data_IF_816752117842
#
_entry.id   IF_816752117842
#
_cell.length_a   1.000
_cell.length_b   1.000
_cell.length_c   1.000
_cell.angle_alpha   90.00
_cell.angle_beta   90.00
_cell.angle_gamma   90.00
#
_symmetry.space_group_name_H-M   'P 1'
#
loop_
_entity.id
_entity.type
_entity.pdbx_description
1 polymer ?
#
# COMPACT_ATOMS: atom_id res chain seq x y z
N UNK A 1 -8.46 9.17 -17.98
CA UNK A 1 -8.61 8.16 -16.52
C UNK A 1 -8.26 6.83 -17.35
N UNK A 2 -7.52 5.81 -16.89
CA UNK A 2 -7.69 4.64 -17.49
C UNK A 2 -8.23 3.62 -17.14
N UNK A 3 -9.46 3.17 -17.90
CA UNK A 3 -10.69 2.79 -17.84
C UNK A 3 -9.75 1.36 -17.36
N UNK A 4 -9.14 0.55 -16.10
CA UNK A 4 -9.10 -0.46 -15.66
C UNK A 4 -10.23 -1.22 -15.64
N UNK A 5 -10.49 -2.19 -15.69
CA UNK A 5 -11.68 -2.91 -15.70
C UNK A 5 -11.03 -4.64 -15.13
N UNK A 6 -11.79 -5.21 -14.10
CA UNK A 6 -11.63 -6.77 -14.00
C UNK A 6 -13.08 -6.99 -13.55
N UNK A 7 -13.00 -8.57 -14.51
CA UNK A 7 -14.54 -9.13 -14.43
C UNK A 7 -13.91 -10.82 -14.87
N UNK A 8 -14.56 -11.39 -14.18
CA UNK A 8 -14.56 -13.10 -14.49
C UNK A 8 -15.52 -13.38 -15.55
N UNK A 9 -14.64 -14.42 -16.34
CA UNK A 9 -15.02 -14.90 -17.52
C UNK A 9 -15.31 -16.31 -17.05
N UNK A 10 -16.50 -17.16 -16.91
CA UNK A 10 -17.16 -18.33 -16.26
C UNK A 10 -16.76 -19.09 -17.08
N UNK A 11 -17.03 -18.91 -18.32
CA UNK A 11 -16.70 -19.81 -19.87
C UNK A 11 -15.10 -20.17 -19.41
N UNK A 12 -14.34 -19.68 -19.57
CA UNK A 12 -13.31 -20.22 -19.41
C UNK A 12 -12.57 -19.78 -17.95
N UNK A 13 -13.45 -19.84 -16.84
CA UNK A 13 -13.22 -20.13 -15.50
C UNK A 13 -11.54 -18.91 -15.26
N UNK A 14 -11.86 -18.44 -15.83
CA UNK A 14 -11.01 -17.05 -15.56
C UNK A 14 -10.94 -15.60 -15.26
N UNK A 15 -9.99 -15.04 -14.60
CA UNK A 15 -10.35 -13.51 -14.08
C UNK A 15 -9.40 -12.47 -15.36
N UNK A 16 -10.19 -11.74 -15.84
CA UNK A 16 -9.68 -11.16 -16.81
C UNK A 16 -9.66 -9.05 -16.33
N UNK A 17 -8.06 -9.28 -16.57
CA UNK A 17 -7.87 -7.55 -15.81
C UNK A 17 -7.73 -6.72 -17.69
N UNK A 18 -8.34 -5.77 -17.89
CA UNK A 18 -8.20 -4.82 -18.96
C UNK A 18 -7.42 -3.62 -18.32
N UNK A 19 -6.76 -3.09 -18.62
CA UNK A 19 -5.98 -1.89 -18.70
C UNK A 19 -5.87 -1.01 -20.13
N UNK A 20 -6.62 -0.43 -20.37
CA UNK A 20 -6.98 -0.22 -21.61
C UNK A 20 -6.99 -0.93 -23.00
N UNK A 21 -5.52 -1.18 -23.87
CA UNK A 21 -5.58 -1.95 -25.17
C UNK A 21 -5.18 -3.63 -24.24
N UNK A 22 -4.55 -3.36 -23.38
CA UNK A 22 -3.86 -4.75 -22.89
C UNK A 22 -4.60 -5.60 -22.40
N UNK A 23 -5.04 -6.82 -22.02
CA UNK A 23 -5.62 -8.01 -21.57
C UNK A 23 -4.20 -8.53 -20.84
N UNK A 24 -4.96 -9.15 -19.53
CA UNK A 24 -3.99 -10.06 -18.89
C UNK A 24 -5.48 -11.02 -18.03
N UNK A 25 -4.84 -12.33 -18.55
CA UNK A 25 -6.38 -13.22 -17.96
C UNK A 25 -5.31 -14.14 -16.74
N UNK A 26 -5.74 -14.56 -15.98
CA UNK A 26 -5.01 -15.08 -14.91
C UNK A 26 -6.13 -16.17 -14.22
N UNK A 27 -5.49 -17.18 -14.24
CA UNK A 27 -6.68 -18.32 -12.95
C UNK A 27 -6.97 -17.59 -11.75
N UNK A 28 -8.13 -18.45 -11.30
CA UNK A 28 -8.78 -18.01 -9.83
C UNK A 28 -7.40 -17.94 -8.73
N UNK A 29 -6.36 -19.16 -8.72
CA UNK A 29 -5.41 -19.15 -7.77
C UNK A 29 -4.25 -17.83 -8.00
N UNK A 30 -4.10 -17.84 -9.27
CA UNK A 30 -2.89 -16.97 -9.74
C UNK A 30 -3.36 -15.38 -9.24
N UNK A 31 -4.71 -14.96 -9.26
CA UNK A 31 -5.66 -13.99 -8.86
C UNK A 31 -5.74 -13.70 -7.15
N UNK A 32 -6.28 -14.75 -6.52
CA UNK A 32 -6.07 -15.10 -5.12
C UNK A 32 -4.51 -14.41 -4.88
N UNK A 33 -3.45 -14.93 -4.96
CA UNK A 33 -2.57 -14.77 -4.74
C UNK A 33 -2.02 -13.44 -5.33
N UNK A 34 -2.53 -12.55 -6.23
CA UNK A 34 -2.31 -11.61 -6.21
C UNK A 34 -2.93 -10.44 -5.83
N UNK A 35 -4.15 -11.04 -5.55
CA UNK A 35 -5.07 -10.23 -4.30
C UNK A 35 -4.27 -10.30 -3.14
N UNK A 36 -3.75 -11.48 -2.59
CA UNK A 36 -2.77 -11.79 -1.28
C UNK A 36 -1.77 -10.54 -1.17
N UNK A 37 -1.11 -10.60 -2.31
CA UNK A 37 0.20 -9.55 -2.79
C UNK A 37 0.16 -7.95 -2.53
N UNK A 38 -1.20 -7.56 -2.81
CA UNK A 38 -1.65 -6.51 -2.69
C UNK A 38 -2.09 -5.87 -1.33
N UNK A 39 -2.95 -6.92 -0.81
CA UNK A 39 -3.87 -6.66 0.84
C UNK A 39 -2.26 -6.34 1.58
N UNK A 40 -1.13 -7.38 1.30
CA UNK A 40 0.14 -6.92 2.21
C UNK A 40 0.61 -5.88 1.85
N UNK A 41 0.79 -5.18 0.41
CA UNK A 41 1.23 -4.40 0.63
C UNK A 41 0.99 -3.17 0.63
N UNK A 42 -0.47 -2.94 1.02
CA UNK A 42 -1.45 -2.00 1.45
C UNK A 42 -1.06 -1.85 3.00
N UNK A 43 -1.29 -2.87 3.76
CA UNK A 43 -0.94 -3.22 5.28
C UNK A 43 0.70 -2.55 5.95
N UNK A 44 1.75 -2.76 4.84
CA UNK A 44 2.72 -2.50 4.99
C UNK A 44 3.02 -1.02 4.57
N UNK A 45 2.37 -0.20 3.50
CA UNK A 45 2.48 0.99 3.20
C UNK A 45 1.53 1.88 4.50
N UNK A 46 0.66 1.36 5.01
CA UNK A 46 -0.02 1.97 6.35
C UNK A 46 1.22 1.56 7.35
N UNK A 47 1.22 0.64 7.75
CA UNK A 47 2.70 0.59 8.70
C UNK A 47 3.31 1.56 8.98
N UNK A 48 4.03 2.13 7.35
CA UNK A 48 5.17 2.90 7.16
C UNK A 48 4.34 4.36 7.50
N UNK A 49 3.48 4.32 7.16
CA UNK A 49 3.16 6.06 7.58
C UNK A 49 2.82 6.35 8.57
N UNK A 50 2.13 5.60 9.39
CA UNK A 50 2.11 5.72 11.09
C UNK A 50 3.19 5.53 11.64
N UNK A 51 4.07 4.85 11.22
CA UNK A 51 5.73 4.22 12.04
C UNK A 51 6.71 6.09 11.81
N UNK A 52 6.20 6.17 10.50
CA UNK A 52 7.25 7.49 10.13
C UNK A 52 6.71 8.38 10.91
N UNK A 53 5.13 8.97 10.73
CA UNK A 53 4.96 10.12 11.58
C UNK A 53 5.53 10.01 12.85
N UNK A 54 4.76 8.93 13.79
CA UNK A 54 5.28 8.66 15.02
C UNK A 54 7.06 9.05 15.12
N UNK A 55 7.52 8.38 14.68
CA UNK A 55 9.27 9.31 14.70
C UNK A 55 9.76 10.37 14.66
N UNK A 56 8.87 10.80 13.68
CA UNK A 56 9.01 12.10 13.26
C UNK A 56 8.41 13.68 14.78
N UNK A 57 7.32 12.70 15.24
CA UNK A 57 6.64 13.54 16.44
C UNK A 57 7.55 13.34 17.34
N UNK A 58 8.01 12.13 17.90
CA UNK A 58 9.16 11.34 19.11
C UNK A 58 10.46 12.35 18.56
N UNK A 59 11.28 12.76 17.34
CA UNK A 59 12.23 13.47 16.88
C UNK A 59 11.84 14.67 17.49
N UNK A 60 11.03 15.32 16.77
CA UNK A 60 10.80 16.81 16.99
C UNK A 60 10.46 17.06 18.75
N UNK A 61 9.46 16.42 19.55
CA UNK A 61 10.03 16.37 21.11
C UNK A 61 11.11 16.38 21.15
N UNK A 62 12.04 15.27 21.39
CA UNK A 62 13.39 15.37 21.93
C UNK A 62 14.04 16.62 21.55
N UNK A 63 14.13 17.46 20.36
CA UNK A 63 14.50 18.40 20.04
C UNK A 63 14.01 19.32 20.28
N UNK A 64 12.85 19.90 21.33
CA UNK A 64 12.28 21.13 21.64
C UNK A 64 12.97 20.37 23.10
N UNK A 65 12.71 19.30 23.94
CA UNK A 65 12.78 19.28 24.95
C UNK A 65 14.97 19.29 25.51
N UNK A 66 15.77 19.40 24.24
CA UNK A 66 16.63 19.59 24.14
C UNK A 66 17.11 20.79 24.49
N UNK A 67 16.31 20.89 23.47
CA UNK A 67 16.82 22.90 23.43
C UNK A 67 16.50 23.73 24.73
N UNK A 68 15.47 23.40 25.17
CA UNK A 68 15.08 23.76 26.52
C UNK A 68 16.19 23.46 27.76
N UNK A 69 16.59 22.42 27.41
CA UNK A 69 17.81 21.98 28.54
C UNK A 69 18.69 23.16 28.50
N UNK A 70 19.46 23.12 27.09
CA UNK A 70 20.39 24.23 26.91
C UNK A 70 19.96 25.71 26.96
N UNK A 71 18.53 25.97 26.87
CA UNK A 71 18.14 27.09 27.28
C UNK A 71 18.16 27.49 29.11
N UNK A 72 18.21 26.72 29.91
CA UNK A 72 18.10 26.87 31.66
C UNK A 72 19.12 26.67 31.96
N UNK A 73 20.36 26.04 31.44
CA UNK A 73 21.79 26.13 31.56
C UNK A 73 22.54 27.21 31.07
#
# INVERSE_FOLDING_TARGET
MADICVFRDDAKNCIVLKDGEKIFTFTPEQWAVICMAADSDMENQLYALKHGETMRLERERTWAENREKVRRS
#
